data_IF_038545431025
#
_entry.id   IF_038545431025
#
_cell.length_a   1.000
_cell.length_b   1.000
_cell.length_c   1.000
_cell.angle_alpha   90.00
_cell.angle_beta   90.00
_cell.angle_gamma   90.00
#
_symmetry.space_group_name_H-M   'P 1'
#
loop_
_entity.id
_entity.type
_entity.pdbx_description
1 polymer ?
#
# COMPACT_ATOMS: atom_id res chain seq x y z
N UNK A 1 -39.54 -12.47 18.06
CA UNK A 1 -38.97 -11.19 17.09
C UNK A 1 -38.18 -11.80 16.71
N UNK A 2 -37.78 -11.17 15.52
CA UNK A 2 -36.20 -11.87 15.12
C UNK A 2 -34.46 -11.32 15.58
N UNK A 3 -33.94 -11.93 15.63
CA UNK A 3 -32.98 -12.17 16.04
C UNK A 3 -32.04 -10.79 15.47
N UNK A 4 -30.79 -9.86 15.83
CA UNK A 4 -30.49 -8.93 14.84
C UNK A 4 -29.48 -9.40 13.66
N UNK A 5 -29.46 -8.95 12.62
CA UNK A 5 -28.44 -9.42 11.54
C UNK A 5 -26.97 -9.08 12.06
N UNK A 6 -26.23 -9.83 12.17
CA UNK A 6 -24.75 -8.91 12.67
C UNK A 6 -23.92 -8.77 11.70
N UNK A 7 -23.39 -7.74 11.44
CA UNK A 7 -22.49 -7.37 10.36
C UNK A 7 -20.51 -7.15 11.52
N UNK A 8 -19.84 -7.89 10.81
CA UNK A 8 -18.78 -7.36 11.55
C UNK A 8 -17.50 -7.03 10.41
N UNK A 9 -16.61 -5.61 10.69
CA UNK A 9 -15.69 -4.63 9.98
C UNK A 9 -14.51 -4.98 10.91
N UNK A 10 -13.42 -4.54 10.72
CA UNK A 10 -12.20 -4.46 11.85
C UNK A 10 -12.39 -3.46 12.67
N UNK A 11 -13.12 -2.76 12.55
CA UNK A 11 -13.46 -1.40 13.40
C UNK A 11 -15.09 -1.30 13.85
N UNK A 12 -15.92 -1.90 13.31
CA UNK A 12 -17.15 -1.65 13.94
C UNK A 12 -18.21 -3.20 13.83
N UNK A 13 -18.92 -3.29 14.83
CA UNK A 13 -19.86 -4.32 14.88
C UNK A 13 -21.56 -3.77 14.84
N UNK A 14 -22.16 -4.58 13.85
CA UNK A 14 -23.64 -3.62 13.73
C UNK A 14 -24.01 -4.73 14.05
N UNK A 15 -25.36 -4.35 14.69
CA UNK A 15 -26.58 -5.26 15.05
C UNK A 15 -27.53 -4.27 14.60
N UNK A 16 -28.37 -5.18 13.04
CA UNK A 16 -29.50 -5.04 12.59
C UNK A 16 -30.76 -5.57 13.04
N UNK A 17 -31.98 -5.04 13.70
CA UNK A 17 -32.97 -5.34 13.57
C UNK A 17 -34.09 -4.71 12.69
N UNK A 18 -34.11 -5.38 11.82
CA UNK A 18 -35.09 -5.25 10.66
C UNK A 18 -36.48 -4.75 10.57
N UNK A 19 -36.94 -5.63 11.57
CA UNK A 19 -38.80 -5.46 11.93
C UNK A 19 -38.65 -4.47 12.97
N UNK A 20 -37.74 -3.85 13.46
CA UNK A 20 -37.99 -2.25 14.32
C UNK A 20 -36.92 -1.47 13.38
N UNK A 21 -36.49 -1.64 12.37
CA UNK A 21 -35.94 -0.63 11.72
C UNK A 21 -35.05 0.59 12.61
N UNK A 22 -34.18 -0.17 13.28
CA UNK A 22 -32.80 -0.05 14.16
C UNK A 22 -31.86 -1.02 13.68
N UNK A 23 -30.59 -0.11 13.74
CA UNK A 23 -29.11 -0.53 13.83
C UNK A 23 -28.10 -0.22 14.63
N UNK A 24 -27.95 -1.14 15.43
CA UNK A 24 -26.61 -0.13 16.47
C UNK A 24 -25.19 -0.56 15.76
N UNK A 25 -24.22 0.35 15.91
CA UNK A 25 -23.13 0.26 15.51
C UNK A 25 -22.18 0.57 16.53
N UNK A 26 -21.36 -0.41 16.74
CA UNK A 26 -20.29 -0.12 18.00
C UNK A 26 -18.86 0.35 17.06
N UNK A 27 -18.45 1.12 17.59
CA UNK A 27 -16.93 1.92 17.33
C UNK A 27 -16.02 2.23 17.64
N UNK A 28 -14.23 2.30 17.33
CA UNK A 28 -13.66 3.29 18.07
C UNK A 28 -13.39 1.99 19.93
N UNK A 29 -13.62 0.47 19.55
CA UNK A 29 -13.40 -0.34 20.41
C UNK A 29 -11.76 -0.39 20.58
N UNK A 30 -11.26 -0.21 22.43
CA UNK A 30 -10.24 -0.37 22.61
C UNK A 30 -10.28 -0.60 24.31
N UNK A 31 -9.08 -1.22 24.83
CA UNK A 31 -9.06 -1.91 25.52
C UNK A 31 -8.28 -0.59 26.74
N UNK A 32 -8.55 -0.18 27.89
CA UNK A 32 -8.27 0.61 28.94
C UNK A 32 -7.12 0.15 29.85
N UNK A 33 -6.25 1.20 30.21
CA UNK A 33 -5.39 0.48 30.83
C UNK A 33 -5.94 -0.02 32.38
N UNK A 34 -6.93 0.14 32.85
CA UNK A 34 -7.74 -0.64 34.14
C UNK A 34 -8.35 -2.18 33.34
N UNK A 35 -8.13 -2.54 32.26
CA UNK A 35 -9.02 -3.66 31.59
C UNK A 35 -10.35 -3.45 30.96
N UNK A 36 -10.56 -2.59 30.98
CA UNK A 36 -12.10 -2.20 30.50
C UNK A 36 -12.10 -2.02 28.84
N UNK A 37 -13.06 -2.38 27.98
CA UNK A 37 -13.41 -2.03 26.55
C UNK A 37 -14.19 -1.31 27.16
N UNK A 38 -13.89 -0.07 26.12
CA UNK A 38 -14.85 1.34 25.67
C UNK A 38 -14.68 1.56 24.18
N UNK A 39 -15.83 1.87 23.77
CA UNK A 39 -16.14 2.13 22.59
C UNK A 39 -16.97 3.38 22.71
N UNK A 40 -18.03 3.85 21.39
CA UNK A 40 -18.57 4.38 20.80
C UNK A 40 -19.79 3.35 20.17
N UNK A 41 -21.33 3.70 20.91
CA UNK A 41 -22.45 2.98 20.29
C UNK A 41 -23.30 3.71 19.36
N UNK A 42 -23.40 3.94 18.49
CA UNK A 42 -24.31 4.61 17.38
C UNK A 42 -25.48 3.98 17.51
N UNK A 43 -26.99 4.31 17.45
CA UNK A 43 -28.20 3.61 16.92
C UNK A 43 -28.43 4.63 15.97
N UNK A 44 -29.02 4.05 14.46
CA UNK A 44 -29.49 4.53 13.62
C UNK A 44 -30.54 3.80 12.88
N UNK A 45 -32.00 5.02 12.08
CA UNK A 45 -32.72 4.31 11.57
C UNK A 45 -32.25 4.17 9.79
N UNK A 46 -31.92 3.00 9.82
CA UNK A 46 -31.60 2.42 8.21
C UNK A 46 -32.27 2.88 7.28
N UNK A 47 -33.44 3.01 7.32
CA UNK A 47 -34.19 3.28 6.24
C UNK A 47 -34.61 4.55 6.09
N UNK A 48 -34.19 5.85 7.11
CA UNK A 48 -34.22 6.95 6.95
C UNK A 48 -33.57 7.55 6.35
N UNK A 49 -32.77 8.87 5.95
CA UNK A 49 -31.75 9.06 5.56
C UNK A 49 -31.56 10.73 6.48
N UNK A 50 -30.74 11.61 6.83
CA UNK A 50 -30.60 12.53 7.36
C UNK A 50 -28.95 12.97 7.00
N UNK A 51 -28.84 13.77 5.87
CA UNK A 51 -27.76 14.30 5.11
C UNK A 51 -27.28 12.93 4.21
N UNK A 52 -25.64 12.51 4.36
CA UNK A 52 -25.37 11.83 3.34
C UNK A 52 -25.48 9.84 4.18
N UNK A 53 -26.30 9.70 5.04
CA UNK A 53 -26.16 8.89 5.60
C UNK A 53 -27.43 8.45 6.57
N UNK A 54 -27.73 7.26 6.99
CA UNK A 54 -29.11 6.90 7.91
C UNK A 54 -29.10 7.96 9.25
N UNK A 55 -30.66 8.26 9.39
CA UNK A 55 -30.58 8.64 10.46
C UNK A 55 -30.30 8.36 11.72
N UNK A 56 -29.91 9.25 12.54
CA UNK A 56 -28.42 9.12 13.97
C UNK A 56 -29.94 9.54 14.67
N UNK A 57 -30.18 8.24 15.58
CA UNK A 57 -31.53 8.34 16.34
C UNK A 57 -30.73 8.52 17.99
N UNK A 58 -29.80 7.65 18.24
CA UNK A 58 -28.88 8.03 19.48
C UNK A 58 -27.27 7.99 18.91
N UNK A 59 -26.06 8.14 20.17
CA UNK A 59 -25.09 7.65 20.14
C UNK A 59 -24.50 7.83 21.57
N UNK A 60 -23.75 7.31 22.09
CA UNK A 60 -22.70 7.59 23.67
C UNK A 60 -21.49 6.81 23.26
N UNK A 61 -20.73 7.64 24.07
CA UNK A 61 -19.52 6.64 24.84
C UNK A 61 -19.84 5.21 25.72
N UNK A 62 -19.50 4.29 25.31
CA UNK A 62 -19.78 3.08 26.14
C UNK A 62 -18.82 2.65 26.80
N UNK A 63 -18.95 1.80 27.83
CA UNK A 63 -18.31 0.63 28.55
C UNK A 63 -19.08 -0.36 28.51
N UNK A 64 -18.52 -1.29 27.37
CA UNK A 64 -19.19 -2.81 27.12
C UNK A 64 -19.05 -3.50 28.73
N UNK A 65 -18.08 -3.45 29.65
CA UNK A 65 -18.35 -4.13 31.17
C UNK A 65 -19.60 -3.54 31.51
N UNK A 66 -19.34 -2.36 31.76
CA UNK A 66 -20.62 -1.13 32.74
C UNK A 66 -22.17 -1.58 32.61
N UNK A 67 -22.59 -1.92 33.68
CA UNK A 67 -24.05 -2.43 33.85
C UNK A 67 -25.07 -0.83 33.86
N UNK A 68 -24.48 0.31 34.02
CA UNK A 68 -25.09 1.29 33.88
C UNK A 68 -24.84 1.86 32.47
N UNK A 69 -24.40 1.88 31.46
CA UNK A 69 -24.40 2.32 30.27
C UNK A 69 -25.44 1.45 29.25
N UNK A 70 -25.10 0.50 29.73
CA UNK A 70 -26.13 -0.35 29.31
C UNK A 70 -27.66 -0.49 29.57
N UNK A 71 -27.91 -0.03 30.99
CA UNK A 71 -29.31 0.66 31.35
C UNK A 71 -29.33 1.96 30.87
N UNK A 72 -28.42 2.95 30.63
CA UNK A 72 -29.03 4.36 30.04
C UNK A 72 -29.27 3.80 28.28
N UNK A 73 -28.19 3.19 27.83
CA UNK A 73 -28.86 2.47 25.92
C UNK A 73 -30.24 2.57 26.28
N UNK A 74 -30.45 0.71 26.65
CA UNK A 74 -31.65 0.50 26.97
C UNK A 74 -32.81 1.47 26.97
N UNK A 75 -33.26 2.17 28.35
CA UNK A 75 -34.13 3.42 28.09
C UNK A 75 -34.29 3.92 27.26
N UNK A 76 -32.88 4.41 26.63
CA UNK A 76 -33.29 5.25 25.38
C UNK A 76 -34.01 4.69 24.33
N UNK A 77 -33.77 3.62 24.26
CA UNK A 77 -33.45 3.10 22.90
C UNK A 77 -35.61 2.48 23.38
N UNK A 78 -35.49 2.14 24.47
CA UNK A 78 -37.43 1.87 25.09
C UNK A 78 -37.89 3.37 24.73
N UNK A 79 -37.19 4.43 25.09
CA UNK A 79 -38.33 5.95 24.66
C UNK A 79 -38.18 5.84 22.50
N UNK A 80 -37.32 5.54 22.35
CA UNK A 80 -36.97 6.12 20.48
C UNK A 80 -37.83 5.36 19.55
N UNK A 81 -38.29 4.06 20.41
CA UNK A 81 -39.05 2.68 19.30
C UNK A 81 -39.65 2.31 20.90
N UNK A 82 -40.95 2.58 20.94
CA UNK A 82 -42.11 2.14 22.01
C UNK A 82 -42.93 1.25 20.92
N UNK A 83 -43.70 0.54 21.89
CA UNK A 83 -44.47 -0.65 21.51
C UNK A 83 -43.79 -2.37 21.60
N UNK A 84 -42.94 -2.09 22.29
CA UNK A 84 -42.16 -3.67 22.31
C UNK A 84 -42.69 -3.93 23.67
N UNK A 85 -42.44 -5.35 23.91
CA UNK A 85 -43.14 -6.12 25.31
C UNK A 85 -41.63 -5.28 26.26
N UNK A 86 -41.69 -5.24 27.14
CA UNK A 86 -40.94 -4.39 28.84
C UNK A 86 -39.88 -5.36 28.79
N UNK A 87 -38.66 -5.56 28.85
CA UNK A 87 -37.57 -5.47 29.04
C UNK A 87 -36.74 -6.48 27.88
N UNK A 88 -37.74 -6.22 26.59
CA UNK A 88 -37.15 -6.84 24.99
C UNK A 88 -35.87 -5.80 25.20
N UNK A 89 -36.35 -4.50 25.25
CA UNK A 89 -34.38 -3.79 24.47
C UNK A 89 -33.02 -4.45 25.57
N UNK A 90 -33.17 -4.61 27.02
CA UNK A 90 -32.68 -4.60 28.08
C UNK A 90 -32.11 -6.27 27.59
N UNK A 91 -33.04 -7.30 27.70
CA UNK A 91 -32.20 -8.97 26.67
C UNK A 91 -31.57 -8.41 25.67
N UNK A 92 -31.65 -7.65 24.67
CA UNK A 92 -31.09 -7.55 23.58
C UNK A 92 -29.71 -6.72 23.56
N UNK A 93 -29.80 -5.60 24.51
CA UNK A 93 -28.81 -4.59 24.83
C UNK A 93 -27.35 -5.35 25.43
N UNK A 94 -28.00 -6.16 26.79
CA UNK A 94 -26.94 -7.06 27.25
C UNK A 94 -26.21 -8.10 26.52
N UNK A 95 -27.09 -8.75 25.44
CA UNK A 95 -26.47 -9.90 24.80
C UNK A 95 -25.61 -9.28 23.73
N UNK A 96 -26.13 -7.66 23.20
CA UNK A 96 -25.04 -7.28 22.02
C UNK A 96 -23.96 -6.72 22.82
N UNK A 97 -23.72 -6.09 24.00
CA UNK A 97 -22.62 -5.47 24.55
C UNK A 97 -21.99 -6.74 25.12
N UNK A 98 -21.98 -7.88 25.87
CA UNK A 98 -21.54 -9.20 25.67
C UNK A 98 -20.76 -9.95 24.49
N UNK A 99 -21.37 -9.93 23.36
CA UNK A 99 -21.16 -10.21 21.64
C UNK A 99 -20.09 -9.64 21.20
N UNK A 100 -20.41 -8.00 21.39
CA UNK A 100 -19.46 -7.06 21.10
C UNK A 100 -18.23 -7.06 22.03
N UNK A 101 -18.11 -7.26 23.49
CA UNK A 101 -16.88 -7.51 24.01
C UNK A 101 -15.99 -8.86 24.38
N UNK A 102 -16.64 -9.95 23.46
CA UNK A 102 -16.55 -11.22 23.76
C UNK A 102 -15.94 -10.98 22.24
N UNK A 103 -16.49 -10.54 21.06
CA UNK A 103 -15.19 -10.82 19.71
C UNK A 103 -14.32 -9.76 20.01
N UNK A 104 -14.24 -8.78 20.56
CA UNK A 104 -13.36 -7.96 20.63
C UNK A 104 -12.00 -8.15 21.21
N UNK A 105 -12.40 -9.14 22.34
CA UNK A 105 -11.38 -9.42 22.83
C UNK A 105 -10.61 -11.19 22.23
N UNK A 106 -11.75 -11.84 21.29
CA UNK A 106 -11.20 -13.23 20.71
C UNK A 106 -9.74 -13.15 20.52
N UNK A 107 -9.25 -14.31 20.38
CA UNK A 107 -8.04 -14.17 19.87
C UNK A 107 -8.16 -15.27 18.83
N UNK A 108 -7.73 -15.02 18.09
CA UNK A 108 -7.87 -16.16 16.39
C UNK A 108 -7.43 -17.19 16.98
N UNK A 109 -8.26 -18.43 16.39
CA UNK A 109 -7.74 -19.69 16.46
C UNK A 109 -6.71 -20.26 16.09
N UNK A 110 -5.72 -20.92 16.29
CA UNK A 110 -4.72 -21.15 16.16
C UNK A 110 -4.67 -21.86 14.68
N UNK A 111 -4.07 -21.59 13.57
CA UNK A 111 -4.39 -22.67 12.15
C UNK A 111 -3.07 -23.73 12.01
N UNK A 112 -3.04 -24.75 11.67
CA UNK A 112 -1.75 -25.61 11.58
C UNK A 112 -1.72 -25.20 9.81
N UNK A 113 -0.10 -24.75 10.01
CA UNK A 113 0.69 -24.55 8.48
C UNK A 113 0.57 -26.13 7.77
N UNK A 114 -0.20 -26.28 6.59
CA UNK A 114 0.66 -27.61 6.15
C UNK A 114 1.21 -27.22 4.57
N UNK A 115 1.51 -26.48 4.35
CA UNK A 115 2.28 -25.78 3.23
C UNK A 115 1.71 -25.50 1.95
N UNK A 116 1.89 -25.59 0.47
CA UNK A 116 1.35 -25.31 -0.48
C UNK A 116 1.56 -26.31 -1.17
N UNK A 117 0.91 -27.15 -2.17
CA UNK A 117 1.46 -27.33 -3.85
C UNK A 117 2.54 -26.84 -4.54
N UNK A 118 3.26 -27.34 -5.00
CA UNK A 118 4.36 -26.65 -6.07
C UNK A 118 3.68 -25.65 -6.87
N UNK A 119 2.90 -25.82 -7.33
CA UNK A 119 2.27 -25.06 -8.85
C UNK A 119 1.73 -23.87 -7.75
N UNK A 120 1.44 -23.94 -6.72
CA UNK A 120 0.97 -22.64 -5.61
C UNK A 120 2.32 -21.96 -5.17
N UNK A 121 3.56 -22.54 -5.14
CA UNK A 121 4.46 -21.67 -4.79
C UNK A 121 5.09 -20.82 -5.08
N UNK A 122 4.66 -20.27 -6.38
CA UNK A 122 4.71 -19.02 -6.87
C UNK A 122 4.36 -17.64 -6.30
N UNK A 123 5.13 -16.67 -6.39
CA UNK A 123 4.20 -15.54 -5.69
C UNK A 123 3.43 -14.97 -6.43
N UNK A 124 2.47 -14.49 -6.28
CA UNK A 124 1.15 -14.23 -6.86
C UNK A 124 1.38 -13.05 -7.36
N UNK A 125 1.43 -12.15 -7.99
CA UNK A 125 1.11 -10.96 -8.33
C UNK A 125 0.03 -10.22 -9.32
N UNK A 126 -0.33 -9.03 -9.02
CA UNK A 126 -1.24 -8.48 -9.85
C UNK A 126 -0.83 -8.15 -10.73
N UNK A 127 0.62 -6.95 -10.96
CA UNK A 127 1.33 -7.13 -12.15
C UNK A 127 2.86 -7.42 -11.77
N UNK A 128 2.39 -8.82 -12.31
CA UNK A 128 4.53 -9.01 -12.29
C UNK A 128 5.90 -7.92 -12.54
N UNK A 129 6.52 -7.63 -11.66
CA UNK A 129 7.44 -8.89 -10.63
C UNK A 129 6.71 -6.84 -9.22
N UNK A 130 5.46 -6.18 -10.16
CA UNK A 130 5.58 -4.81 -9.38
C UNK A 130 4.82 -4.80 -8.27
N UNK A 131 3.73 -5.29 -8.46
CA UNK A 131 2.56 -5.84 -7.45
C UNK A 131 1.96 -6.91 -6.80
N UNK A 132 2.57 -7.62 -5.86
CA UNK A 132 2.59 -8.56 -5.37
C UNK A 132 0.98 -8.88 -4.49
N UNK A 133 0.03 -9.96 -4.87
CA UNK A 133 -1.81 -9.47 -5.15
C UNK A 133 -1.38 -9.47 -3.40
N UNK A 134 -2.86 -8.71 -3.34
CA UNK A 134 -3.38 -8.62 -1.69
C UNK A 134 -2.50 -7.93 -1.09
N UNK A 135 -1.44 -7.45 -1.20
CA UNK A 135 -0.33 -7.12 -0.38
C UNK A 135 -0.08 -5.43 -0.92
N UNK A 136 0.61 -4.62 0.52
CA UNK A 136 0.74 -3.68 0.22
C UNK A 136 2.60 -3.00 -0.23
N UNK A 137 2.15 -2.01 -1.51
CA UNK A 137 3.53 -1.83 -2.25
C UNK A 137 3.63 -0.39 -2.29
N UNK A 138 4.67 -0.06 -1.65
CA UNK A 138 5.29 1.44 -1.98
C UNK A 138 6.44 1.37 -2.80
N UNK A 139 5.99 3.26 -3.40
CA UNK A 139 6.38 3.18 -4.56
C UNK A 139 7.31 5.09 -4.40
N UNK A 140 8.40 4.57 -4.08
CA UNK A 140 9.39 6.11 -3.56
C UNK A 140 10.06 6.62 -4.85
N UNK A 141 9.28 7.93 -4.81
CA UNK A 141 10.41 8.58 -5.92
C UNK A 141 10.00 10.57 -5.83
N UNK A 142 11.35 11.01 -5.78
CA UNK A 142 11.11 12.04 -5.94
C UNK A 142 9.61 12.92 -6.46
N UNK A 143 9.46 14.72 -5.90
CA UNK A 143 8.65 15.16 -6.82
C UNK A 143 9.07 15.59 -7.81
N UNK A 144 7.77 15.99 -8.78
CA UNK A 144 7.70 15.53 -10.25
C UNK A 144 8.13 14.23 -10.72
N UNK A 145 8.48 13.06 -10.72
CA UNK A 145 9.21 12.55 -11.09
C UNK A 145 8.28 11.11 -11.74
N UNK A 146 6.70 11.56 -11.91
CA UNK A 146 5.54 10.82 -13.16
C UNK A 146 4.98 9.90 -11.86
N UNK A 147 5.45 9.87 -10.65
CA UNK A 147 4.61 8.66 -9.85
C UNK A 147 3.13 8.76 -9.98
N UNK A 148 2.17 9.48 -9.95
CA UNK A 148 0.57 9.65 -10.06
C UNK A 148 0.41 9.13 -11.56
N UNK A 149 1.43 9.57 -12.43
CA UNK A 149 0.90 9.32 -14.21
C UNK A 149 1.05 7.30 -14.53
N UNK A 150 2.07 6.71 -13.09
CA UNK A 150 2.16 5.11 -13.22
C UNK A 150 1.18 4.52 -12.41
N UNK A 151 0.81 5.32 -11.57
CA UNK A 151 -0.20 4.89 -10.44
C UNK A 151 -1.42 4.87 -11.73
N UNK A 152 -1.79 5.97 -11.84
CA UNK A 152 -3.03 5.98 -12.93
C UNK A 152 -3.16 5.36 -14.01
N UNK A 153 -1.85 4.93 -14.99
CA UNK A 153 -1.81 3.93 -15.99
C UNK A 153 -1.62 2.71 -15.47
N UNK A 154 -1.44 2.12 -14.48
CA UNK A 154 -1.91 0.65 -14.09
C UNK A 154 -2.77 0.20 -13.43
N UNK A 155 -3.81 1.16 -12.73
CA UNK A 155 -4.92 1.48 -12.33
C UNK A 155 -6.04 1.59 -13.42
N UNK A 156 -5.42 2.24 -14.72
CA UNK A 156 -6.44 2.19 -15.96
C UNK A 156 -6.34 0.51 -16.68
N UNK A 157 -4.75 -0.05 -16.71
CA UNK A 157 -4.26 -1.01 -17.25
C UNK A 157 -5.21 -2.25 -16.56
N UNK A 158 -5.38 -2.30 -15.34
CA UNK A 158 -6.25 -3.50 -14.56
C UNK A 158 -7.31 -3.27 -14.54
N UNK A 159 -7.94 -1.96 -14.64
CA UNK A 159 -9.55 -1.85 -15.08
C UNK A 159 -10.10 -2.21 -16.37
N UNK A 160 -8.84 -1.83 -17.49
CA UNK A 160 -9.07 -2.54 -18.71
C UNK A 160 -9.06 -3.66 -19.21
N UNK A 161 -8.08 -4.47 -18.40
CA UNK A 161 -7.46 -5.59 -19.04
C UNK A 161 -6.18 -5.66 -19.74
N UNK A 162 -5.96 -4.58 -20.31
CA UNK A 162 -4.72 -4.04 -20.91
C UNK A 162 -3.33 -4.55 -20.47
N UNK A 163 -2.29 -4.99 -21.35
CA UNK A 163 -0.95 -5.53 -21.00
C UNK A 163 -0.30 -4.18 -20.25
N UNK A 164 0.20 -4.10 -19.40
CA UNK A 164 1.28 -2.72 -18.54
C UNK A 164 2.81 -2.85 -19.32
N UNK A 165 3.68 -2.41 -19.10
CA UNK A 165 4.97 -2.27 -19.74
C UNK A 165 5.69 -3.32 -18.58
N UNK A 166 5.10 -3.76 -17.81
CA UNK A 166 5.88 -4.83 -16.72
C UNK A 166 5.35 -6.58 -17.47
N UNK A 167 4.19 -6.74 -17.29
CA UNK A 167 3.21 -7.50 -17.47
C UNK A 167 1.87 -7.14 -17.68
N UNK A 168 0.91 -8.91 -18.16
CA UNK A 168 -0.46 -8.56 -17.88
C UNK A 168 -1.02 -8.24 -17.02
N UNK A 169 -1.99 -7.90 -16.10
CA UNK A 169 -3.05 -8.21 -14.99
C UNK A 169 -3.15 -9.38 -14.61
N UNK A 170 -2.95 -10.16 -13.58
CA UNK A 170 -3.13 -11.65 -13.51
C UNK A 170 -4.88 -11.69 -13.21
N UNK A 171 -5.38 -10.65 -12.34
CA UNK A 171 -6.64 -10.11 -12.33
C UNK A 171 -6.70 -8.76 -12.91
N UNK A 172 -8.77 -8.81 -13.45
CA UNK A 172 -9.32 -7.32 -14.00
C UNK A 172 -10.25 -7.25 -13.01
N UNK A 173 -10.99 -6.05 -12.61
CA UNK A 173 -11.91 -5.14 -12.07
C UNK A 173 -11.40 -4.10 -11.56
N UNK A 174 -12.38 -3.31 -10.64
CA UNK A 174 -12.63 -2.35 -10.02
C UNK A 174 -11.53 -2.06 -9.82
N UNK A 175 -11.01 -0.62 -9.53
CA UNK A 175 -9.81 0.36 -9.03
C UNK A 175 -10.22 1.40 -7.91
N UNK A 176 -9.96 1.57 -6.78
CA UNK A 176 -9.95 3.31 -6.39
C UNK A 176 -9.04 3.67 -6.29
N UNK A 177 -9.12 4.81 -6.47
CA UNK A 177 -7.73 6.29 -6.29
C UNK A 177 -7.68 6.86 -5.03
N UNK A 178 -7.72 7.25 -3.76
CA UNK A 178 -7.65 8.07 -3.09
C UNK A 178 -6.55 8.85 -2.83
N UNK A 179 -6.71 10.44 -3.59
CA UNK A 179 -5.81 11.03 -3.79
C UNK A 179 -5.57 12.39 -3.10
N UNK A 180 -4.82 12.51 -2.29
CA UNK A 180 -4.60 14.00 -0.98
C UNK A 180 -3.54 15.18 -2.15
N UNK A 181 -3.23 14.81 -2.86
CA UNK A 181 -2.80 15.52 -3.74
C UNK A 181 -3.32 16.60 -4.88
N UNK A 182 -4.19 16.34 -5.68
CA UNK A 182 -4.73 16.96 -6.52
C UNK A 182 -6.64 16.45 -6.81
N UNK A 183 -6.92 17.53 -7.87
CA UNK A 183 -8.25 17.92 -7.62
C UNK A 183 -8.84 16.50 -9.26
N UNK A 184 -9.78 15.92 -9.08
CA UNK A 184 -10.89 15.17 -9.78
C UNK A 184 -10.68 16.05 -11.36
N UNK A 185 -10.66 17.21 -11.43
CA UNK A 185 -10.39 17.63 -12.95
C UNK A 185 -8.36 17.29 -13.43
N UNK A 186 -7.98 17.48 -13.30
CA UNK A 186 -6.60 17.20 -12.92
C UNK A 186 -5.94 16.22 -13.05
N UNK A 187 -7.01 14.49 -12.39
CA UNK A 187 -6.61 13.63 -12.07
C UNK A 187 -7.36 12.78 -13.85
N UNK A 188 -8.71 13.33 -14.07
CA UNK A 188 -9.02 12.84 -15.33
C UNK A 188 -8.67 13.20 -16.35
N UNK A 189 -7.70 14.49 -16.61
CA UNK A 189 -7.27 15.03 -17.61
C UNK A 189 -5.80 14.35 -17.64
N UNK A 190 -4.95 13.60 -16.66
CA UNK A 190 -4.28 12.60 -17.09
C UNK A 190 -4.81 11.25 -17.24
N UNK A 191 -5.90 10.61 -16.66
CA UNK A 191 -6.51 9.41 -17.33
C UNK A 191 -6.67 9.73 -18.62
N UNK A 192 -7.00 11.02 -18.87
CA UNK A 192 -7.76 11.05 -20.79
C UNK A 192 -6.56 10.95 -21.21
N UNK A 193 -5.35 11.26 -21.19
CA UNK A 193 -4.01 11.07 -21.79
C UNK A 193 -3.90 9.51 -21.91
N UNK A 194 -3.82 9.41 -20.35
CA UNK A 194 -2.96 7.37 -20.53
C UNK A 194 -4.21 6.83 -21.46
N UNK A 195 -5.00 6.66 -21.68
CA UNK A 195 -6.31 5.80 -22.31
C UNK A 195 -6.22 6.51 -23.67
N UNK A 196 -5.59 7.37 -23.65
CA UNK A 196 -5.35 7.87 -25.58
C UNK A 196 -4.29 7.03 -25.95
N UNK A 197 -3.32 7.23 -25.19
CA UNK A 197 -1.90 6.30 -25.54
C UNK A 197 -2.26 4.85 -25.61
N UNK A 198 -2.73 4.40 -24.72
CA UNK A 198 -3.55 2.86 -24.79
C UNK A 198 -4.06 2.72 -26.07
N UNK A 199 -4.99 3.65 -26.61
CA UNK A 199 -5.57 3.43 -28.00
C UNK A 199 -6.76 2.99 -26.86
N UNK A 200 -7.65 3.55 -26.41
CA UNK A 200 -9.03 2.79 -25.29
C UNK A 200 -9.82 4.27 -24.77
N UNK A 201 -10.92 3.84 -24.62
CA UNK A 201 -11.93 5.23 -23.81
C UNK A 201 -11.12 4.50 -22.28
N UNK A 202 -11.65 6.03 -21.50
CA UNK A 202 -10.99 5.54 -19.81
C UNK A 202 -12.62 4.60 -19.49
N UNK A 203 -12.04 3.55 -18.08
CA UNK A 203 -12.76 2.83 -17.73
C UNK A 203 -13.65 3.05 -17.10
N UNK A 204 -14.85 2.93 -17.14
CA UNK A 204 -15.97 2.88 -16.30
C UNK A 204 -15.41 2.89 -14.47
N UNK A 205 -14.95 1.70 -14.19
CA UNK A 205 -14.81 0.56 -13.04
C UNK A 205 -13.32 1.38 -12.65
N UNK A 206 -12.84 2.66 -12.75
CA UNK A 206 -11.74 3.19 -12.46
C UNK A 206 -12.54 4.28 -11.46
N UNK A 207 -12.51 3.98 -9.91
CA UNK A 207 -13.21 5.09 -9.30
C UNK A 207 -11.99 6.40 -8.30
N UNK A 208 -12.29 7.43 -8.59
CA UNK A 208 -11.71 8.53 -8.22
C UNK A 208 -12.57 9.03 -6.73
N UNK A 209 -11.73 9.36 -5.60
CA UNK A 209 -12.71 10.02 -4.72
C UNK A 209 -11.07 11.36 -3.84
N UNK A 210 -11.58 12.32 -4.22
CA UNK A 210 -10.75 13.52 -3.70
C UNK A 210 -10.93 13.24 -1.99
N UNK A 211 -9.50 13.57 -1.71
CA UNK A 211 -9.41 13.42 -0.03
C UNK A 211 -8.67 14.64 0.52
N UNK A 212 -8.26 15.49 -0.84
CA UNK A 212 -7.26 16.96 0.07
C UNK A 212 -8.24 17.69 0.80
N UNK A 213 -9.27 17.92 1.11
CA UNK A 213 -9.88 18.40 2.84
C UNK A 213 -10.18 17.40 3.26
N UNK A 214 -9.85 15.89 2.90
CA UNK A 214 -11.19 15.25 4.14
C UNK A 214 -10.43 14.75 5.46
N UNK A 215 -9.10 15.37 5.91
CA UNK A 215 -8.45 14.85 6.40
C UNK A 215 -7.49 13.61 6.59
N UNK A 216 -6.97 13.27 7.53
CA UNK A 216 -5.86 11.99 7.40
C UNK A 216 -6.65 10.68 7.70
N UNK A 217 -5.63 9.89 6.61
CA UNK A 217 -6.86 8.05 6.74
C UNK A 217 -7.17 7.53 7.48
N UNK A 218 -6.14 7.48 8.96
CA UNK A 218 -7.21 7.06 9.85
C UNK A 218 -8.43 7.57 10.35
N UNK A 219 -8.45 8.56 10.25
CA UNK A 219 -9.92 9.61 10.56
C UNK A 219 -10.61 9.30 9.47
N UNK A 220 -10.65 8.54 8.79
CA UNK A 220 -11.34 8.21 7.34
C UNK A 220 -11.61 6.59 6.97
N UNK A 221 -10.54 6.04 7.73
CA UNK A 221 -10.75 4.46 7.05
C UNK A 221 -11.98 3.93 7.31
N UNK A 222 -12.98 4.36 8.15
CA UNK A 222 -14.10 3.70 7.90
C UNK A 222 -15.10 3.74 6.57
N UNK A 223 -15.02 5.36 6.30
CA UNK A 223 -15.80 5.44 5.17
C UNK A 223 -14.94 5.23 4.07
N UNK A 224 -13.68 4.85 3.64
CA UNK A 224 -12.56 4.47 2.69
C UNK A 224 -13.39 2.63 2.90
N UNK A 225 -13.32 2.05 3.64
CA UNK A 225 -13.92 0.54 3.87
C UNK A 225 -15.04 -0.10 3.55
N UNK A 226 -15.84 1.26 3.78
CA UNK A 226 -17.64 1.19 2.97
C UNK A 226 -17.47 1.19 1.41
N UNK A 227 -16.55 2.20 1.18
CA UNK A 227 -16.30 1.85 -0.39
C UNK A 227 -15.98 1.20 -1.08
N UNK A 228 -14.64 0.61 -0.44
CA UNK A 228 -14.14 -0.62 -1.12
C UNK A 228 -14.89 -2.27 -1.12
N UNK A 229 -15.87 -1.63 0.06
CA UNK A 229 -16.95 -3.22 0.37
C UNK A 229 -18.46 -3.20 -0.39
N UNK A 230 -18.61 -1.84 -0.70
CA UNK A 230 -19.34 -1.47 -1.71
C UNK A 230 -18.90 -1.68 -3.47
N UNK A 231 -16.98 -1.49 -3.99
CA UNK A 231 -16.98 -1.46 -5.02
C UNK A 231 -16.15 -3.01 -5.32
N UNK A 232 -15.20 -3.75 -4.09
CA UNK A 232 -15.04 -4.41 -4.51
C UNK A 232 -13.91 -4.77 -5.11
N UNK A 233 -12.89 -3.84 -5.47
CA UNK A 233 -11.67 -3.02 -5.97
C UNK A 233 -10.38 -4.59 -5.93
N UNK A 234 -9.90 -4.46 -7.07
CA UNK A 234 -8.76 -5.75 -7.01
C UNK A 234 -7.73 -4.82 -6.60
N UNK A 235 -7.82 -3.48 -6.44
CA UNK A 235 -6.65 -2.48 -6.60
C UNK A 235 -6.97 -0.93 -6.01
N UNK A 236 -6.22 -0.87 -4.59
CA UNK A 236 -6.94 0.46 -3.94
C UNK A 236 -5.41 1.05 -4.08
N UNK A 237 -5.55 2.53 -4.47
CA UNK A 237 -4.08 3.16 -4.68
C UNK A 237 -4.38 4.51 -3.72
N UNK A 238 -3.23 5.03 -3.20
CA UNK A 238 -2.99 5.98 -2.57
C UNK A 238 -2.18 6.92 -2.83
N UNK A 239 -2.73 8.14 -2.74
CA UNK A 239 -2.08 9.18 -3.31
C UNK A 239 -1.58 10.61 -2.82
N UNK A 240 -0.80 11.07 -1.77
CA UNK A 240 0.48 10.04 -1.39
C UNK A 240 0.18 9.76 0.31
N UNK A 241 1.06 9.21 0.34
CA UNK A 241 1.62 9.04 2.21
C UNK A 241 1.54 10.07 3.14
N UNK A 242 2.34 10.84 2.44
CA UNK A 242 2.89 12.06 2.85
C UNK A 242 1.32 12.77 3.56
N UNK A 243 0.62 12.88 2.80
CA UNK A 243 -0.84 14.11 2.65
C UNK A 243 -1.33 13.12 3.30
N UNK A 244 -1.82 11.66 3.61
CA UNK A 244 -2.69 11.36 4.11
C UNK A 244 -2.31 11.03 5.43
N UNK A 245 -1.22 10.94 5.74
CA UNK A 245 -0.51 11.06 7.23
C UNK A 245 -1.29 12.13 7.53
N UNK A 246 -1.32 13.42 7.04
CA UNK A 246 -1.72 14.49 7.81
C UNK A 246 -0.84 15.28 9.15
N UNK A 247 0.62 14.58 8.69
CA UNK A 247 1.24 15.34 10.27
C UNK A 247 2.63 14.70 9.95
N UNK A 248 3.25 14.84 11.21
CA UNK A 248 5.00 14.64 10.70
C UNK A 248 5.03 13.03 10.54
N UNK A 249 5.44 13.03 9.66
CA UNK A 249 5.85 11.35 8.87
C UNK A 249 7.15 10.32 9.96
N UNK A 250 8.35 11.17 10.35
CA UNK A 250 9.08 11.24 11.66
C UNK A 250 8.09 10.16 12.97
N UNK A 251 7.14 11.01 13.63
CA UNK A 251 6.58 10.00 14.46
C UNK A 251 6.16 9.41 14.35
N UNK A 252 6.36 7.93 15.12
CA UNK A 252 5.54 6.72 15.48
C UNK A 252 4.37 7.02 15.41
N UNK A 253 4.09 8.10 16.57
CA UNK A 253 2.42 8.07 17.14
C UNK A 253 1.60 8.32 15.39
N UNK A 254 2.09 8.74 14.15
CA UNK A 254 1.30 9.23 13.63
C UNK A 254 1.55 7.90 12.41
N UNK A 255 2.77 7.26 11.89
CA UNK A 255 2.96 6.36 11.03
C UNK A 255 1.93 5.31 11.71
N UNK A 256 2.32 4.96 12.73
CA UNK A 256 1.86 3.37 12.88
C UNK A 256 -0.22 3.34 13.04
N UNK A 257 -0.66 4.10 13.26
CA UNK A 257 -2.14 4.36 13.31
C UNK A 257 -2.38 4.56 11.68
N UNK A 258 -1.45 5.11 10.92
CA UNK A 258 -1.79 5.32 9.31
C UNK A 258 -1.01 3.45 8.66
N UNK A 259 -0.15 3.17 8.84
CA UNK A 259 -0.42 2.11 8.39
C UNK A 259 -1.33 0.83 9.00
N UNK A 260 -1.61 0.95 10.17
CA UNK A 260 -2.77 -0.15 10.94
C UNK A 260 -3.88 0.15 9.59
N UNK A 261 -4.15 1.62 9.30
CA UNK A 261 -5.63 2.01 8.92
C UNK A 261 -5.07 1.10 7.09
N UNK A 262 -4.03 1.57 6.50
CA UNK A 262 -3.94 1.18 5.06
C UNK A 262 -4.03 -0.38 5.39
N UNK A 263 -3.21 -1.14 6.22
CA UNK A 263 -3.05 -2.54 6.59
C UNK A 263 -4.94 -2.90 6.23
N UNK A 264 -5.47 -2.75 6.97
CA UNK A 264 -7.14 -2.62 7.54
C UNK A 264 -8.08 -2.67 5.54
N UNK A 265 -7.57 -1.85 4.97
CA UNK A 265 -8.61 -1.67 3.56
C UNK A 265 -8.36 -2.79 3.07
N UNK A 266 -9.24 -3.67 3.27
CA UNK A 266 -9.54 -4.72 2.26
C UNK A 266 -8.45 -5.77 2.40
N UNK A 267 -9.30 -7.26 3.01
CA UNK A 267 -8.26 -8.45 3.00
C UNK A 267 -8.46 -8.56 1.36
N UNK A 268 -6.82 -9.20 1.26
CA UNK A 268 -6.96 -9.71 0.09
C UNK A 268 -6.37 -8.59 -1.28
N UNK A 269 -7.16 -7.18 -0.81
CA UNK A 269 -6.95 -6.19 -1.87
C UNK A 269 -5.83 -5.39 -1.77
N UNK A 270 -5.00 -5.64 -3.28
CA UNK A 270 -3.81 -4.70 -3.18
C UNK A 270 -3.61 -3.54 -3.34
N UNK A 271 -2.78 -3.15 -2.57
CA UNK A 271 -2.53 -1.57 -2.26
C UNK A 271 -1.35 -1.15 -2.74
N UNK A 272 -1.63 -0.16 -3.70
CA UNK A 272 -0.16 0.92 -4.17
C UNK A 272 -0.31 2.35 -3.74
N UNK A 273 0.82 2.27 -3.39
CA UNK A 273 0.81 3.48 -2.01
C UNK A 273 2.41 4.84 -2.59
N UNK A 274 2.22 5.81 -3.31
CA UNK A 274 3.11 6.71 -3.47
C UNK A 274 3.55 7.25 -2.23
N UNK A 275 4.77 7.44 -2.49
CA UNK A 275 5.77 8.14 -1.49
C UNK A 275 7.07 8.92 -1.47
N UNK A 276 7.73 9.49 -0.55
CA UNK A 276 9.24 10.54 -1.09
C UNK A 276 9.90 10.13 -0.44
N UNK A 277 11.01 9.69 -1.09
CA UNK A 277 12.37 9.45 -0.10
C UNK A 277 12.81 10.40 0.80
N UNK A 278 13.43 10.20 1.60
CA UNK A 278 14.11 10.34 2.65
C UNK A 278 14.93 11.99 2.21
N UNK A 279 15.01 13.37 2.68
CA UNK A 279 15.34 14.34 1.72
C UNK A 279 17.57 13.85 2.32
N UNK A 280 17.60 13.30 3.24
CA UNK A 280 19.28 12.99 3.68
C UNK A 280 19.53 11.44 2.73
N UNK A 281 18.84 10.86 2.32
CA UNK A 281 18.91 9.37 1.11
C UNK A 281 19.25 9.84 0.00
N UNK A 282 18.56 11.18 -0.48
CA UNK A 282 18.44 11.43 -2.09
C UNK A 282 19.66 10.77 -2.65
N UNK A 283 21.06 11.56 -1.97
CA UNK A 283 22.30 11.36 -2.68
C UNK A 283 22.69 9.99 -2.28
N UNK A 284 22.58 9.40 -1.57
CA UNK A 284 23.10 8.06 -0.77
C UNK A 284 22.73 7.08 -2.15
N UNK A 285 23.90 6.09 -2.35
CA UNK A 285 23.26 4.93 -3.19
C UNK A 285 21.87 4.42 -3.18
N UNK A 286 21.43 3.68 -3.93
CA UNK A 286 20.37 3.11 -4.38
C UNK A 286 20.08 2.35 -2.94
N UNK A 287 20.68 1.80 -2.37
CA UNK A 287 20.84 0.91 -0.92
C UNK A 287 20.35 1.65 0.46
N UNK A 288 20.92 2.83 0.34
CA UNK A 288 20.55 3.90 1.59
C UNK A 288 18.93 4.51 1.60
N UNK A 289 18.83 4.44 0.54
CA UNK A 289 16.99 5.37 0.02
C UNK A 289 16.32 4.77 1.13
N UNK A 290 16.06 5.40 2.07
CA UNK A 290 14.82 5.21 3.01
C UNK A 290 13.40 5.99 2.92
N UNK A 291 12.16 5.72 2.94
CA UNK A 291 10.87 6.59 3.37
C UNK A 291 11.02 7.55 3.89
N UNK A 292 11.01 8.50 3.93
CA UNK A 292 10.57 10.16 4.58
C UNK A 292 9.80 9.39 5.63
N UNK A 293 9.98 9.41 6.84
CA UNK A 293 9.61 9.49 8.29
C UNK A 293 10.24 8.49 8.57
N UNK A 294 8.51 7.47 9.24
CA UNK A 294 8.92 6.42 10.40
C UNK A 294 9.73 5.12 9.50
N UNK A 295 10.12 4.50 9.60
CA UNK A 295 10.46 2.96 9.45
C UNK A 295 9.53 2.30 9.30
N UNK A 296 8.42 2.48 10.18
CA UNK A 296 7.25 1.71 10.09
C UNK A 296 6.49 1.21 8.88
N UNK A 297 6.22 2.62 8.30
CA UNK A 297 6.29 2.42 7.03
C UNK A 297 6.82 1.45 5.61
N UNK A 298 8.23 1.24 6.05
CA UNK A 298 8.95 0.05 4.98
C UNK A 298 8.46 -0.93 5.67
N UNK A 299 8.70 -1.45 7.54
CA UNK A 299 8.25 -2.72 7.65
C UNK A 299 7.30 -3.32 7.08
N UNK A 300 5.92 -2.47 7.35
CA UNK A 300 4.26 -3.34 6.80
C UNK A 300 4.28 -3.53 5.63
N UNK A 301 5.19 -2.67 4.60
CA UNK A 301 5.09 -2.95 3.11
C UNK A 301 5.56 -4.07 2.67
N UNK A 302 5.57 -4.75 1.84
CA UNK A 302 5.46 -6.00 1.48
C UNK A 302 6.82 -5.68 0.27
N UNK A 303 6.20 -4.92 -0.62
CA UNK A 303 7.50 -4.86 -1.78
C UNK A 303 7.59 -3.06 -1.54
N UNK A 304 9.14 -2.51 -2.07
CA UNK A 304 8.95 -1.62 -2.30
C UNK A 304 10.31 -1.08 -3.72
N UNK A 305 9.27 0.35 -4.46
CA UNK A 305 10.25 0.29 -5.42
C UNK A 305 10.36 1.88 -5.09
N UNK A 306 11.93 2.50 -5.77
CA UNK A 306 12.50 3.29 -5.68
C UNK A 306 12.49 3.84 -7.33
N UNK A 307 11.88 4.79 -7.78
CA UNK A 307 11.36 4.62 -9.28
C UNK A 307 12.33 6.36 -9.18
N UNK A 308 13.46 6.52 -10.68
CA UNK A 308 13.90 7.69 -10.49
C UNK A 308 13.40 8.01 -12.54
N UNK A 309 13.68 9.31 -12.49
CA UNK A 309 13.46 9.35 -13.71
C UNK A 309 14.78 10.07 -14.88
N UNK A 310 14.83 10.11 -15.77
CA UNK A 310 15.85 10.57 -16.42
C UNK A 310 15.32 12.15 -16.48
N UNK A 311 16.72 13.21 -16.36
CA UNK A 311 16.82 14.84 -16.01
C UNK A 311 16.77 15.53 -17.58
N UNK A 312 15.88 14.66 -18.24
CA UNK A 312 15.96 14.98 -19.82
C UNK A 312 14.91 16.47 -19.68
N UNK A 313 14.92 17.46 -20.78
CA UNK A 313 14.61 18.23 -20.97
C UNK A 313 13.28 17.87 -22.25
N UNK A 314 12.87 16.85 -22.40
CA UNK A 314 12.15 16.55 -23.82
C UNK A 314 11.08 15.88 -23.44
N UNK A 315 10.15 15.44 -24.15
CA UNK A 315 8.60 15.14 -23.94
C UNK A 315 9.13 13.72 -24.02
N UNK A 316 9.80 13.15 -24.40
CA UNK A 316 9.91 11.84 -23.89
C UNK A 316 11.13 11.41 -23.33
N UNK A 317 11.53 10.88 -21.71
CA UNK A 317 12.61 10.19 -21.32
C UNK A 317 11.89 8.85 -20.62
N UNK A 318 13.24 8.59 -19.84
CA UNK A 318 13.65 7.41 -19.43
C UNK A 318 12.96 6.99 -17.76
N UNK A 319 12.38 6.35 -17.38
CA UNK A 319 12.45 6.18 -15.92
C UNK A 319 13.06 4.70 -15.43
N UNK A 320 13.62 4.41 -14.48
CA UNK A 320 13.82 3.16 -13.70
C UNK A 320 12.96 2.80 -12.82
N UNK A 321 13.08 1.74 -12.30
CA UNK A 321 12.58 1.04 -10.69
C UNK A 321 13.26 0.19 -10.43
N UNK A 322 13.56 0.83 -9.08
CA UNK A 322 14.89 -0.51 -8.52
C UNK A 322 14.08 -0.93 -7.73
N UNK A 323 14.16 -2.28 -7.03
CA UNK A 323 13.65 -2.95 -5.64
C UNK A 323 14.57 -2.69 -4.36
N UNK A 324 13.83 -2.13 -3.71
CA UNK A 324 14.03 -2.01 -2.42
C UNK A 324 13.72 -2.97 -1.48
N UNK A 325 12.61 -3.67 -1.48
CA UNK A 325 12.38 -4.57 -0.82
C UNK A 325 11.50 -5.65 -1.73
N UNK A 326 12.70 -6.48 -1.96
CA UNK A 326 11.10 -7.46 -2.75
C UNK A 326 10.41 -8.60 -2.04
N UNK A 327 8.90 -9.06 -2.20
CA UNK A 327 7.96 -10.06 -1.89
C UNK A 327 8.63 -10.75 -2.29
N UNK A 328 8.62 -12.06 -0.57
CA UNK A 328 9.13 -13.46 -0.52
C UNK A 328 9.64 -14.16 -2.23
N UNK A 329 10.77 -13.54 -2.14
CA UNK A 329 11.34 -14.45 -3.80
C UNK A 329 12.99 -13.81 -4.04
N UNK A 330 13.58 -14.30 -4.77
CA UNK A 330 14.63 -13.82 -4.87
C UNK A 330 15.06 -12.22 -5.70
N UNK A 331 16.01 -11.95 -4.90
CA UNK A 331 16.45 -10.23 -5.40
C UNK A 331 15.68 -10.03 -6.75
N UNK A 332 14.87 -9.02 -7.41
CA UNK A 332 14.62 -8.67 -8.32
C UNK A 332 15.80 -7.62 -9.08
N UNK A 333 15.23 -8.05 -10.44
CA UNK A 333 16.69 -7.22 -11.26
C UNK A 333 15.05 -5.39 -11.29
N UNK A 334 16.73 -4.80 -11.43
CA UNK A 334 16.06 -2.97 -11.81
C UNK A 334 14.87 -3.04 -13.14
N UNK A 335 13.54 -2.36 -12.95
CA UNK A 335 13.04 -2.53 -14.02
C UNK A 335 13.18 -1.21 -14.80
N UNK A 336 12.58 -0.87 -16.34
CA UNK A 336 13.12 0.29 -17.05
C UNK A 336 11.92 0.61 -17.80
N UNK A 337 11.35 1.85 -17.85
CA UNK A 337 10.74 2.08 -19.35
C UNK A 337 10.60 3.35 -19.52
N UNK A 338 10.14 3.93 -21.03
CA UNK A 338 10.16 5.15 -21.18
C UNK A 338 8.64 5.75 -21.15
N UNK A 339 8.37 7.22 -20.96
CA UNK A 339 7.10 8.03 -20.94
C UNK A 339 7.26 8.80 -22.19
N UNK A 340 6.46 9.26 -22.63
CA UNK A 340 6.62 10.08 -24.15
C UNK A 340 5.31 10.86 -24.28
N UNK A 341 5.18 11.91 -24.15
CA UNK A 341 4.10 12.89 -24.13
C UNK A 341 3.86 14.16 -25.09
N UNK A 342 2.70 13.31 -25.89
CA UNK A 342 2.51 13.99 -27.17
C UNK A 342 1.54 15.01 -26.42
N UNK A 343 1.66 16.27 -26.78
CA UNK A 343 0.77 17.82 -26.37
C UNK A 343 -0.03 17.75 -27.55
N UNK A 344 0.15 17.21 -28.37
CA UNK A 344 -0.58 18.02 -30.18
C UNK A 344 -1.72 16.57 -30.01
N UNK A 345 -1.51 15.94 -29.86
CA UNK A 345 -2.42 14.78 -29.54
C UNK A 345 -3.02 14.36 -28.02
N UNK A 346 -2.73 14.80 -27.27
CA UNK A 346 -3.10 15.60 -25.66
C UNK A 346 -3.07 13.49 -25.39
N UNK A 347 -1.77 12.64 -25.67
CA UNK A 347 -1.52 11.42 -24.89
C UNK A 347 -0.03 11.29 -24.57
N UNK A 348 -0.17 10.17 -23.92
CA UNK A 348 1.15 9.65 -23.00
C UNK A 348 1.45 8.45 -23.50
N UNK A 349 2.49 8.00 -24.04
CA UNK A 349 2.40 6.29 -24.16
C UNK A 349 3.61 5.72 -23.14
N UNK A 350 3.59 4.34 -22.54
CA UNK A 350 4.02 3.81 -21.56
C UNK A 350 5.02 2.76 -22.75
N UNK A 351 6.24 2.57 -22.89
CA UNK A 351 6.78 1.19 -23.57
C UNK A 351 8.11 1.15 -22.57
N UNK A 352 8.45 -0.51 -22.71
CA UNK A 352 9.35 -0.98 -22.13
C UNK A 352 10.19 -0.91 -22.25
N UNK A 353 11.26 -0.62 -21.74
CA UNK A 353 12.56 -0.30 -22.27
C UNK A 353 13.90 -1.44 -21.54
N UNK A 354 15.21 -1.21 -21.59
CA UNK A 354 16.18 -1.19 -20.91
C UNK A 354 16.75 -0.57 -20.60
N UNK A 355 17.32 -0.90 -19.15
CA UNK A 355 18.17 0.02 -18.50
C UNK A 355 19.75 0.45 -19.42
N UNK A 356 19.84 -0.58 -19.61
CA UNK A 356 21.03 0.12 -20.36
C UNK A 356 21.26 0.71 -21.87
N UNK A 357 19.85 1.03 -22.02
CA UNK A 357 19.20 1.99 -22.96
C UNK A 357 19.49 3.56 -22.48
N UNK A 358 19.45 3.48 -21.39
CA UNK A 358 19.78 4.75 -20.43
C UNK A 358 20.92 5.24 -19.39
N UNK A 359 22.02 5.27 -19.56
CA UNK A 359 23.14 5.46 -19.58
C UNK A 359 23.03 6.07 -17.85
N UNK A 360 22.51 7.65 -18.39
CA UNK A 360 22.20 8.46 -16.83
C UNK A 360 21.47 7.79 -15.94
N UNK A 361 20.32 6.87 -16.11
CA UNK A 361 19.64 6.09 -14.91
C UNK A 361 20.48 5.00 -14.40
N UNK A 362 21.07 3.99 -15.41
CA UNK A 362 22.13 2.95 -15.21
C UNK A 362 23.36 3.05 -14.20
N UNK A 363 24.01 4.34 -14.50
CA UNK A 363 24.94 4.67 -13.33
C UNK A 363 24.20 5.00 -11.81
N UNK A 364 22.63 5.54 -12.04
CA UNK A 364 22.34 5.52 -10.47
C UNK A 364 21.61 4.82 -10.35
N UNK A 365 21.06 3.20 -11.02
CA UNK A 365 20.45 2.96 -10.56
C UNK A 365 20.49 1.19 -9.82
N UNK A 366 21.85 0.90 -10.71
CA UNK A 366 22.68 -0.60 -10.42
C UNK A 366 23.44 -0.11 -8.61
N UNK A 367 22.98 -1.05 -7.99
CA UNK A 367 24.05 -1.59 -6.67
C UNK A 367 25.43 -1.40 -7.41
N UNK A 368 26.29 -1.31 -6.19
CA UNK A 368 27.44 -1.70 -6.55
C UNK A 368 27.89 -3.15 -6.30
N UNK A 369 27.64 -3.84 -6.69
CA UNK A 369 27.41 -5.87 -6.82
C UNK A 369 27.27 -5.89 -8.20
N UNK A 370 25.97 -5.09 -8.75
CA UNK A 370 26.05 -5.11 -10.01
C UNK A 370 26.93 -4.78 -10.84
N UNK A 371 27.56 -3.38 -10.53
CA UNK A 371 28.43 -2.91 -10.99
C UNK A 371 29.94 -3.73 -11.09
N UNK A 372 30.02 -4.63 -10.23
CA UNK A 372 31.27 -5.64 -9.90
C UNK A 372 30.81 -6.25 -11.28
N UNK A 373 29.93 -6.91 -11.15
CA UNK A 373 29.92 -8.61 -11.97
C UNK A 373 29.52 -7.59 -13.44
N UNK A 374 29.35 -6.43 -13.99
CA UNK A 374 29.25 -6.25 -14.79
C UNK A 374 30.34 -5.70 -15.64
N UNK A 375 31.64 -4.99 -14.44
CA UNK A 375 32.61 -5.22 -14.92
C UNK A 375 33.69 -6.15 -15.20
N UNK A 376 33.58 -7.60 -14.28
CA UNK A 376 33.99 -8.82 -14.50
C UNK A 376 32.96 -9.39 -16.08
N UNK A 377 32.03 -9.34 -15.66
CA UNK A 377 31.46 -10.10 -17.05
C UNK A 377 32.03 -9.31 -18.34
N UNK A 378 32.63 -7.92 -18.51
CA UNK A 378 33.05 -7.40 -19.49
C UNK A 378 34.40 -8.15 -19.49
N UNK A 379 35.56 -7.52 -18.60
CA UNK A 379 36.93 -8.05 -18.65
C UNK A 379 37.30 -9.04 -17.87
N UNK A 380 36.06 -10.36 -17.64
CA UNK A 380 36.94 -11.63 -16.92
C UNK A 380 37.59 -11.53 -15.63
N UNK A 381 38.79 -11.58 -15.11
CA UNK A 381 39.09 -11.48 -13.94
C UNK A 381 39.64 -9.95 -13.60
N UNK A 382 39.49 -9.45 -12.59
CA UNK A 382 39.80 -8.26 -12.47
C UNK A 382 40.22 -7.81 -10.78
N UNK A 383 41.41 -7.78 -10.43
CA UNK A 383 42.08 -7.37 -9.04
C UNK A 383 40.93 -6.52 -8.38
N UNK A 384 41.27 -6.29 -6.74
CA UNK A 384 40.23 -4.93 -6.03
C UNK A 384 40.91 -3.42 -6.73
N UNK A 385 41.87 -3.46 -7.00
CA UNK A 385 42.73 -2.08 -7.54
C UNK A 385 41.94 -1.69 -8.73
N UNK A 386 41.84 -2.40 -9.60
CA UNK A 386 41.38 -2.48 -11.65
C UNK A 386 40.16 -2.33 -11.30
N UNK A 387 39.16 -3.22 -10.10
CA UNK A 387 37.90 -2.78 -10.08
C UNK A 387 37.49 -1.46 -9.78
N UNK A 388 38.39 -1.03 -8.61
CA UNK A 388 37.84 0.15 -7.79
C UNK A 388 38.25 1.53 -8.96
N UNK A 389 39.37 1.31 -9.71
CA UNK A 389 39.71 2.35 -10.44
C UNK A 389 38.75 2.16 -11.77
N UNK A 390 37.84 1.08 -12.56
CA UNK A 390 36.61 1.54 -13.59
C UNK A 390 35.69 1.61 -12.45
N UNK A 391 35.22 1.38 -11.96
CA UNK A 391 34.13 2.22 -11.01
C UNK A 391 34.46 3.32 -10.37
N UNK A 392 35.64 4.23 -9.89
CA UNK A 392 35.81 5.18 -9.36
C UNK A 392 35.12 5.56 -7.95
N UNK A 393 35.78 3.90 -7.27
CA UNK A 393 35.44 4.14 -6.10
C UNK A 393 36.83 3.44 -5.25
N UNK A 394 36.45 3.18 -3.58
CA UNK A 394 38.08 3.14 -3.27
C UNK A 394 38.25 1.47 -3.21
N UNK A 395 39.01 1.13 -3.36
CA UNK A 395 39.26 -0.53 -3.00
C UNK A 395 38.32 -1.39 -2.02
N UNK A 396 38.56 -0.58 -0.78
CA UNK A 396 37.62 -1.30 0.13
C UNK A 396 36.78 -1.28 0.14
N UNK A 397 35.70 -0.80 -0.52
CA UNK A 397 34.31 -0.75 -1.18
C UNK A 397 34.12 -2.17 -1.89
N UNK A 398 34.98 -2.17 -2.71
CA UNK A 398 35.25 -3.17 -3.47
C UNK A 398 35.24 -4.72 -2.54
N UNK A 399 36.16 -4.33 -2.11
CA UNK A 399 36.47 -5.88 -0.53
C UNK A 399 35.24 -6.14 -0.13
N UNK A 400 34.52 -5.15 0.46
CA UNK A 400 33.20 -5.41 1.67
C UNK A 400 32.56 -5.97 0.83
N UNK A 401 31.66 -5.25 -0.70
CA UNK A 401 30.85 -5.84 -1.28
C UNK A 401 30.94 -7.18 -1.58
N UNK A 402 32.24 -7.60 -2.28
CA UNK A 402 32.42 -8.84 -2.85
C UNK A 402 32.52 -9.91 -1.88
N UNK A 403 33.24 -9.18 -0.22
CA UNK A 403 32.94 -10.10 0.46
C UNK A 403 31.53 -10.80 1.11
N UNK A 404 30.70 -9.77 0.82
CA UNK A 404 28.74 -9.88 1.09
C UNK A 404 28.86 -11.24 0.16
N UNK A 405 29.15 -11.43 -1.07
CA UNK A 405 28.95 -11.94 -1.93
C UNK A 405 29.83 -13.48 -2.46
N UNK A 406 30.28 -14.18 -1.91
CA UNK A 406 31.51 -15.07 -2.38
C UNK A 406 30.85 -16.07 -3.00
N UNK A 407 29.84 -15.95 -3.15
CA UNK A 407 29.08 -17.67 -3.92
C UNK A 407 28.95 -16.60 -5.18
N UNK A 408 29.26 -15.46 -5.34
CA UNK A 408 28.62 -14.35 -6.65
C UNK A 408 30.25 -14.36 -7.55
N UNK A 409 31.04 -13.83 -6.21
CA UNK A 409 32.33 -13.35 -6.47
C UNK A 409 33.54 -14.02 -5.38
N UNK A 410 33.44 -15.00 -6.66
CA UNK A 410 35.02 -16.17 -6.03
C UNK A 410 36.43 -15.59 -5.79
N UNK A 411 36.98 -15.34 -5.08
CA UNK A 411 38.42 -14.90 -4.78
C UNK A 411 39.52 -16.35 -5.53
N UNK A 412 40.12 -15.91 -6.69
CA UNK A 412 40.72 -16.77 -7.67
C UNK A 412 42.26 -16.41 -7.35
N UNK A 413 42.73 -15.93 -6.92
CA UNK A 413 43.98 -14.83 -6.61
C UNK A 413 44.52 -14.02 -6.20
N UNK A 414 45.78 -13.98 -5.51
CA UNK A 414 45.65 -12.72 -4.76
C UNK A 414 45.45 -13.63 -3.25
N UNK A 415 45.23 -12.13 -2.05
CA UNK A 415 45.02 -11.83 -0.77
C UNK A 415 46.25 -12.00 0.39
N UNK A 416 47.04 -12.30 -0.31
CA UNK A 416 48.45 -12.26 0.88
C UNK A 416 49.10 -10.81 1.42
N UNK A 417 49.72 -10.33 2.39
CA UNK A 417 50.43 -9.45 2.99
C UNK A 417 51.15 -8.75 1.46
N UNK A 418 50.61 -7.84 0.91
CA UNK A 418 50.86 -6.94 -0.16
C UNK A 418 50.02 -7.49 -1.60
N UNK A 419 49.60 -8.17 -1.65
CA UNK A 419 49.00 -8.82 -3.22
C UNK A 419 47.31 -7.91 -3.19
N UNK A 420 47.04 -7.57 -3.81
CA UNK A 420 45.62 -7.39 -4.21
C UNK A 420 45.07 -8.51 -4.60
N UNK A 421 43.69 -8.97 -4.02
CA UNK A 421 42.74 -9.96 -4.01
C UNK A 421 41.90 -9.71 -5.95
N UNK A 422 42.26 -11.02 -6.30
CA UNK A 422 41.95 -11.08 -7.63
C UNK A 422 40.07 -11.76 -7.24
N UNK A 423 39.63 -11.60 -8.30
CA UNK A 423 38.19 -11.96 -8.52
C UNK A 423 37.66 -12.16 -9.71
N UNK A 424 36.79 -13.14 -9.70
CA UNK A 424 35.85 -13.50 -10.56
C UNK A 424 34.23 -13.75 -10.82
N UNK A 425 33.41 -13.84 -11.79
CA UNK A 425 32.18 -14.56 -11.60
C UNK A 425 32.11 -15.87 -11.38
N UNK A 426 31.40 -16.44 -10.40
CA UNK A 426 31.11 -17.72 -10.70
C UNK A 426 30.60 -18.23 -11.97
N UNK A 427 30.68 -19.18 -12.50
CA UNK A 427 29.88 -19.70 -13.68
C UNK A 427 29.02 -20.20 -13.50
#
# INVERSE_FOLDING_TARGET
MSPPQISEYSDEIRYLWVDRHVQLIFTKLHESDSGRVLGFMTAVNPDRRSGAGPERLYWQAVSLTTASDRKIVTAKLESLVPGLPKGTWEQDIDRCFMDVYERHTAVPEPVILTGVEEADLETDNLIDPVLPLGQVTLLLADQGSTKSFLMLYLSACITLGARTVFSEPSRTGPAIYFDWEVDERVANKRLAWICRGLGSSPPRSLHYVNMSTRGRIFDRVRDMRHMIERIQPVLVVIDSLTFATGADLNSAEYAAPTMAAIGSLGEGVTKLISAHPNKASRNAETEDISVIGSTLFEYRARAIWHMKREQARTARFGVSMTPRKPFDGPPQSPLAYTMDFDNVNHLVRFQSARLSDMPGLEKTTMTLGEKIRRALARNGRLDTNQLAEILGIKPDQVKVECGRMPDVFPIIGGGGRGKATTWALRA
#
